data_IF_577531604718
#
_entry.id   IF_577531604718
#
_cell.length_a   1.000
_cell.length_b   1.000
_cell.length_c   1.000
_cell.angle_alpha   90.00
_cell.angle_beta   90.00
_cell.angle_gamma   90.00
#
_symmetry.space_group_name_H-M   'P 1'
#
loop_
_entity.id
_entity.type
_entity.pdbx_description
1 polymer ?
#
# COMPACT_ATOMS: atom_id res chain seq x y z
N UNK A 1 -28.56 -22.44 -5.64
CA UNK A 1 -27.98 -21.60 -5.83
C UNK A 1 -28.07 -21.19 -3.84
N UNK A 2 -26.68 -21.22 -4.12
CA UNK A 2 -26.42 -20.52 -2.24
C UNK A 2 -25.71 -19.52 -2.40
N UNK A 3 -26.18 -17.97 -1.59
CA UNK A 3 -25.52 -16.96 -1.89
C UNK A 3 -24.80 -16.81 -0.35
N UNK A 4 -23.88 -17.20 -0.37
CA UNK A 4 -22.29 -17.20 0.38
C UNK A 4 -22.17 -15.53 0.67
N UNK A 5 -22.81 -14.70 1.28
CA UNK A 5 -22.20 -13.27 1.74
C UNK A 5 -21.35 -13.82 2.29
N UNK A 6 -20.14 -13.15 1.45
CA UNK A 6 -18.59 -12.87 1.73
C UNK A 6 -18.45 -12.27 3.48
N UNK A 7 -18.50 -12.91 4.38
CA UNK A 7 -17.68 -11.48 5.72
C UNK A 7 -16.56 -10.94 5.82
N UNK A 8 -16.92 -9.79 4.83
CA UNK A 8 -16.22 -9.04 5.50
C UNK A 8 -15.48 -8.11 6.67
N UNK A 9 -15.63 -9.25 7.62
CA UNK A 9 -14.68 -8.95 8.64
C UNK A 9 -12.78 -8.91 8.89
N UNK A 10 -12.52 -8.55 8.14
CA UNK A 10 -10.99 -8.37 9.13
C UNK A 10 -10.34 -8.72 10.01
N UNK A 11 -9.43 -8.94 10.30
CA UNK A 11 -8.71 -9.14 11.69
C UNK A 11 -9.13 -8.26 12.32
N UNK A 12 -9.75 -8.36 14.04
CA UNK A 12 -10.41 -7.41 14.84
C UNK A 12 -9.58 -6.38 15.22
N UNK A 13 -8.26 -5.89 14.52
CA UNK A 13 -7.40 -5.13 14.40
C UNK A 13 -6.69 -5.39 13.02
N UNK A 14 -6.29 -4.10 12.44
CA UNK A 14 -5.25 -4.08 11.26
C UNK A 14 -3.69 -4.53 12.21
N UNK A 15 -2.65 -4.68 11.05
CA UNK A 15 -1.23 -4.53 11.05
C UNK A 15 -0.63 -3.70 11.44
N UNK A 16 0.48 -2.59 12.44
CA UNK A 16 1.08 -2.21 12.13
C UNK A 16 2.28 -2.33 11.52
N UNK A 17 3.33 -1.48 10.64
CA UNK A 17 4.92 -1.91 10.26
C UNK A 17 5.09 -0.77 10.06
N UNK A 18 6.40 -0.44 11.02
CA UNK A 18 7.13 0.45 11.01
C UNK A 18 8.74 0.29 10.24
N UNK A 19 8.82 1.02 9.27
CA UNK A 19 9.64 1.00 8.52
C UNK A 19 10.97 2.33 8.75
N UNK A 20 12.30 1.91 9.20
CA UNK A 20 12.92 2.78 9.38
C UNK A 20 13.70 3.86 8.44
N UNK A 21 13.31 3.71 6.96
CA UNK A 21 13.86 3.79 5.93
C UNK A 21 15.22 3.41 5.23
N UNK A 22 15.07 3.37 4.00
CA UNK A 22 15.88 2.99 3.22
C UNK A 22 15.70 1.41 3.03
N UNK A 23 14.51 1.12 3.01
CA UNK A 23 13.67 -0.31 2.29
C UNK A 23 14.31 -0.53 1.17
N UNK A 24 14.28 -2.04 0.66
CA UNK A 24 15.27 -2.41 -0.54
C UNK A 24 13.53 -2.25 -1.33
N UNK A 25 13.44 -1.41 -2.75
CA UNK A 25 12.18 -1.22 -3.49
C UNK A 25 12.55 -2.15 -4.72
N UNK A 26 13.57 -2.48 -4.78
CA UNK A 26 14.58 -2.69 -6.41
C UNK A 26 14.99 -4.33 -6.08
N UNK A 27 15.27 -4.58 -5.18
CA UNK A 27 15.67 -6.22 -5.89
C UNK A 27 15.05 -7.35 -4.84
N UNK A 28 15.44 -7.83 -4.03
CA UNK A 28 14.21 -8.41 -2.83
C UNK A 28 13.14 -7.66 -2.57
N UNK A 29 12.26 -7.43 -1.80
CA UNK A 29 11.62 -6.93 -1.36
C UNK A 29 10.98 -6.87 0.24
N UNK A 30 12.07 -7.48 0.69
CA UNK A 30 11.26 -8.39 1.74
C UNK A 30 10.40 -7.87 2.82
N UNK A 31 10.88 -6.36 3.10
CA UNK A 31 9.91 -5.82 4.45
C UNK A 31 8.81 -5.38 3.19
N UNK A 32 8.56 -5.14 2.19
CA UNK A 32 7.53 -4.92 1.22
C UNK A 32 6.45 -6.38 0.89
N UNK A 33 7.21 -7.30 0.95
CA UNK A 33 7.02 -8.32 0.70
C UNK A 33 6.50 -8.65 2.08
N UNK A 34 6.75 -8.58 2.95
CA UNK A 34 6.00 -8.95 4.33
C UNK A 34 4.49 -8.36 4.57
N UNK A 35 4.67 -6.92 4.49
CA UNK A 35 3.83 -5.69 4.33
C UNK A 35 2.38 -6.22 3.11
N UNK A 36 2.75 -6.61 2.27
CA UNK A 36 1.60 -6.91 1.38
C UNK A 36 0.97 -8.47 2.14
N UNK A 37 2.00 -9.10 2.63
CA UNK A 37 1.12 -10.48 3.01
C UNK A 37 0.40 -10.16 4.31
N UNK A 38 0.93 -9.58 5.60
CA UNK A 38 0.37 -8.43 6.40
C UNK A 38 -1.30 -7.72 5.64
N UNK A 39 -1.07 -7.10 4.69
CA UNK A 39 -2.46 -6.56 4.02
C UNK A 39 -3.37 -7.18 3.24
N UNK A 40 -2.88 -8.82 3.61
CA UNK A 40 -3.92 -9.47 3.13
C UNK A 40 -3.97 -10.33 1.73
N UNK A 41 -2.69 -10.01 1.37
CA UNK A 41 -2.03 -10.70 -0.17
C UNK A 41 -2.01 -9.51 -1.42
N UNK A 42 -1.80 -9.92 -2.31
CA UNK A 42 -2.11 -9.20 -3.41
C UNK A 42 -2.93 -9.00 -4.52
N UNK A 43 -4.09 -9.42 -3.94
CA UNK A 43 -5.19 -8.92 -4.16
C UNK A 43 -6.17 -7.65 -3.95
N UNK A 44 -5.45 -7.40 -2.84
CA UNK A 44 -6.19 -6.67 -1.58
C UNK A 44 -5.47 -4.86 -2.56
N UNK A 45 -6.64 -3.73 -2.30
CA UNK A 45 -6.21 -2.41 -2.38
C UNK A 45 -4.64 -2.01 -1.33
N UNK A 46 -3.99 -1.60 -2.37
CA UNK A 46 -2.79 -1.00 -1.65
C UNK A 46 -2.61 0.45 -2.13
N UNK A 47 -2.89 0.95 -0.82
CA UNK A 47 -2.64 2.76 -1.16
C UNK A 47 -1.48 3.42 -0.66
N UNK A 48 -0.81 4.23 -1.35
CA UNK A 48 0.39 4.99 -1.31
C UNK A 48 0.23 6.25 -1.09
N UNK A 49 0.31 7.07 0.60
CA UNK A 49 0.35 8.13 0.66
C UNK A 49 1.58 8.79 0.83
N UNK A 50 1.81 10.41 -0.43
CA UNK A 50 3.11 10.68 -0.42
C UNK A 50 3.30 12.33 0.20
N UNK A 51 2.64 12.39 1.03
CA UNK A 51 2.24 13.80 1.76
C UNK A 51 3.30 14.00 2.66
N UNK A 52 4.67 13.27 2.87
CA UNK A 52 5.72 13.81 3.49
C UNK A 52 7.09 14.06 2.05
N UNK A 53 6.70 13.71 1.10
CA UNK A 53 7.46 14.18 -0.46
C UNK A 53 7.34 15.24 -0.64
N UNK A 54 8.57 16.14 -1.28
CA UNK A 54 8.59 17.27 -1.99
C UNK A 54 8.18 16.95 -3.57
N UNK A 55 8.33 15.61 -3.70
CA UNK A 55 8.61 14.98 -5.30
C UNK A 55 7.59 13.65 -5.24
N UNK A 56 6.20 13.93 -4.87
CA UNK A 56 5.63 12.85 -4.57
C UNK A 56 5.06 11.86 -5.76
N UNK A 57 5.26 12.53 -7.31
CA UNK A 57 4.98 11.82 -8.49
C UNK A 57 6.26 10.82 -8.77
N UNK A 58 7.20 11.12 -8.35
CA UNK A 58 8.06 10.53 -8.75
C UNK A 58 8.05 9.30 -6.91
N UNK A 59 8.07 9.61 -5.82
CA UNK A 59 7.75 8.72 -4.53
C UNK A 59 6.74 7.59 -5.59
N UNK A 60 5.29 8.10 -6.28
CA UNK A 60 4.52 6.99 -6.16
C UNK A 60 4.98 6.17 -7.29
N UNK A 61 5.71 6.27 -8.33
CA UNK A 61 6.39 5.56 -9.39
C UNK A 61 7.28 4.49 -9.01
N UNK A 62 8.21 5.30 -8.26
CA UNK A 62 9.08 3.89 -7.35
C UNK A 62 7.89 2.72 -6.30
N UNK A 63 7.17 3.71 -5.54
CA UNK A 63 5.93 2.11 -4.78
C UNK A 63 4.96 1.54 -5.72
N UNK A 64 4.82 2.21 -6.67
CA UNK A 64 3.71 1.24 -7.92
C UNK A 64 4.39 0.47 -8.58
N UNK A 65 5.78 0.51 -8.88
CA UNK A 65 6.50 -0.61 -9.48
C UNK A 65 7.28 -1.61 -8.50
N UNK A 66 7.57 -0.65 -7.18
CA UNK A 66 7.68 -1.75 -6.23
C UNK A 66 6.62 -2.99 -6.07
N UNK A 67 5.35 -2.42 -6.25
CA UNK A 67 4.83 -3.70 -5.70
C UNK A 67 3.76 -4.46 -7.20
N UNK A 68 3.83 -3.08 -8.24
CA UNK A 68 3.89 -3.76 -9.27
C UNK A 68 4.76 -5.39 -9.46
N UNK A 69 5.77 -5.23 -9.31
CA UNK A 69 6.64 -6.05 -9.73
C UNK A 69 6.48 -7.35 -8.65
N UNK A 70 5.37 -7.39 -7.63
CA UNK A 70 5.19 -7.87 -6.80
C UNK A 70 3.92 -8.68 -6.94
N UNK A 71 3.42 -8.36 -7.99
CA UNK A 71 1.92 -8.87 -8.65
C UNK A 71 1.14 -7.85 -7.91
N UNK A 72 1.20 -7.54 -7.27
CA UNK A 72 -0.28 -6.04 -6.56
C UNK A 72 -0.99 -5.62 -7.75
N UNK A 73 -2.33 -5.98 -7.82
CA UNK A 73 -2.79 -5.61 -9.04
C UNK A 73 -3.62 -4.12 -8.60
N UNK A 74 -4.00 -3.29 -7.45
CA UNK A 74 -5.05 -2.51 -7.04
C UNK A 74 -3.99 -1.27 -6.49
N UNK A 75 -3.80 -0.88 -7.02
CA UNK A 75 -2.65 0.00 -6.22
C UNK A 75 -3.03 1.75 -6.80
N UNK A 76 -3.61 2.72 -5.62
CA UNK A 76 -4.02 3.76 -5.56
C UNK A 76 -3.11 4.85 -4.76
N UNK A 77 -2.27 5.68 -6.00
CA UNK A 77 -1.82 6.56 -4.63
C UNK A 77 -3.06 7.87 -4.03
N UNK A 78 -2.24 8.29 -3.34
CA UNK A 78 -3.77 9.72 -2.72
C UNK A 78 -1.94 10.92 -2.23
N UNK A 79 -2.26 12.03 -3.06
CA UNK A 79 -1.18 13.05 -2.95
C UNK A 79 -1.75 14.52 -2.54
N UNK A 80 -1.65 14.30 -0.82
CA UNK A 80 -1.87 15.32 0.22
C UNK A 80 -0.77 16.26 0.27
N UNK A 81 -0.88 17.70 -0.67
CA UNK A 81 -0.33 18.62 -0.46
C UNK A 81 -0.15 19.63 0.39
N UNK A 82 -1.11 19.47 0.82
CA UNK A 82 -1.74 20.52 1.74
C UNK A 82 -2.71 19.62 2.84
N UNK A 83 -3.44 20.52 4.09
CA UNK A 83 -4.12 20.26 5.19
C UNK A 83 -5.49 20.34 4.72
N UNK A 84 -5.78 20.95 3.40
CA UNK A 84 -7.29 21.06 3.10
C UNK A 84 -7.22 19.83 2.04
N UNK A 85 -6.19 19.47 1.14
CA UNK A 85 -6.63 18.16 0.49
C UNK A 85 -6.62 16.75 1.03
N UNK A 86 -6.58 16.57 2.56
CA UNK A 86 -6.46 16.21 3.67
C UNK A 86 -8.30 15.63 3.73
N UNK A 87 -9.21 16.98 3.62
CA UNK A 87 -10.53 16.54 3.77
C UNK A 87 -11.20 16.66 2.73
N UNK A 88 -10.86 16.38 1.52
CA UNK A 88 -11.52 15.67 0.15
C UNK A 88 -11.69 14.30 -0.07
#
# INVERSE_FOLDING_TARGET
MMNEATSHAGPGHGHLVIIGGGEDRSDDKEILRRFIALAGGVDRKIVVITAASKVADHMWDIYDKAFGDMGVTNRVPIHVASRADANR
#
